data_IF_551488226888
#
_entry.id   IF_551488226888
#
_cell.length_a   1.000
_cell.length_b   1.000
_cell.length_c   1.000
_cell.angle_alpha   90.00
_cell.angle_beta   90.00
_cell.angle_gamma   90.00
#
_symmetry.space_group_name_H-M   'P 1'
#
loop_
_entity.id
_entity.type
_entity.pdbx_description
1 polymer ?
#
# COMPACT_ATOMS: atom_id res chain seq x y z
N UNK A 1 14.21 11.80 -2.12
CA UNK A 1 13.24 10.98 -1.40
C UNK A 1 12.08 11.66 -2.07
N UNK A 2 11.39 10.89 -2.83
CA UNK A 2 9.85 11.19 -3.46
C UNK A 2 9.16 9.97 -3.35
N UNK A 3 8.47 10.12 -2.53
CA UNK A 3 7.10 8.87 -2.10
C UNK A 3 6.33 9.39 -0.53
N UNK A 4 5.17 8.80 -0.67
CA UNK A 4 4.72 8.29 0.50
C UNK A 4 4.87 7.14 0.80
N UNK A 5 5.32 6.93 2.53
CA UNK A 5 6.02 5.48 2.60
C UNK A 5 6.38 5.59 4.52
N UNK A 6 5.77 4.61 4.93
CA UNK A 6 6.30 3.92 6.79
C UNK A 6 7.02 3.08 6.59
N UNK A 7 7.32 2.74 8.07
CA UNK A 7 7.93 1.33 8.15
C UNK A 7 6.25 1.04 8.95
N UNK A 8 6.21 -0.27 9.23
CA UNK A 8 5.27 -1.21 9.21
C UNK A 8 5.39 -1.07 11.84
N UNK A 9 4.89 -0.76 12.13
CA UNK A 9 4.59 -1.15 13.44
C UNK A 9 5.81 -0.33 14.32
N UNK A 10 6.22 -0.63 14.90
CA UNK A 10 7.74 0.18 16.01
C UNK A 10 8.53 -0.37 15.68
N UNK A 11 9.37 0.63 15.01
CA UNK A 11 10.76 0.15 14.53
C UNK A 11 11.82 0.27 15.62
N UNK A 12 11.18 0.72 16.53
CA UNK A 12 12.67 1.20 17.44
C UNK A 12 13.41 2.17 17.37
N UNK A 13 12.93 3.50 18.08
CA UNK A 13 14.16 4.24 17.93
C UNK A 13 13.39 5.19 16.94
N UNK A 14 14.34 5.87 16.14
CA UNK A 14 13.66 7.20 15.38
C UNK A 14 13.20 6.20 14.01
N UNK A 15 11.87 6.88 13.84
CA UNK A 15 11.00 5.98 12.37
C UNK A 15 10.75 7.03 11.61
N UNK A 16 11.07 6.88 10.55
CA UNK A 16 10.54 8.10 9.45
C UNK A 16 9.17 7.74 8.62
N UNK A 17 8.45 8.92 8.31
CA UNK A 17 7.38 8.83 7.49
C UNK A 17 7.99 9.83 6.40
N UNK A 18 7.68 9.32 5.31
CA UNK A 18 7.76 10.30 4.58
C UNK A 18 6.57 10.73 3.82
N UNK A 19 6.18 12.10 3.73
CA UNK A 19 5.22 12.87 3.21
C UNK A 19 5.54 13.61 2.54
N UNK A 20 5.98 13.49 1.58
CA UNK A 20 6.79 14.63 -0.19
C UNK A 20 5.11 15.14 -0.85
N UNK A 21 5.38 16.37 -1.14
CA UNK A 21 4.02 17.06 -1.33
C UNK A 21 2.76 16.93 -2.14
N UNK A 22 2.99 15.59 -3.04
CA UNK A 22 2.65 14.78 -3.97
C UNK A 22 1.35 13.87 -2.59
N UNK A 23 1.81 13.52 -1.53
CA UNK A 23 1.54 13.00 -0.58
C UNK A 23 0.16 13.73 0.48
N UNK A 24 0.26 15.23 0.46
CA UNK A 24 -0.43 15.88 1.20
C UNK A 24 -1.37 16.52 -0.11
N UNK A 25 -0.70 16.85 -0.93
CA UNK A 25 -1.76 17.55 -1.85
C UNK A 25 -3.16 16.35 -1.99
N UNK A 26 -3.26 15.26 -2.03
CA UNK A 26 -4.22 14.66 -2.60
C UNK A 26 -5.19 14.17 -1.24
N UNK A 27 -4.89 14.90 -0.45
CA UNK A 27 -5.93 14.67 0.89
C UNK A 27 -5.44 14.08 2.07
N UNK A 28 -6.42 13.66 2.96
CA UNK A 28 -6.17 13.27 4.18
C UNK A 28 -5.82 12.16 4.08
N UNK A 29 -6.23 11.42 3.65
CA UNK A 29 -6.07 9.76 3.16
C UNK A 29 -4.63 9.32 3.45
N UNK A 30 -3.98 9.67 2.55
CA UNK A 30 -2.51 8.85 2.16
C UNK A 30 -1.72 9.42 3.94
N UNK A 31 -1.90 10.35 3.97
CA UNK A 31 -1.46 10.27 5.38
C UNK A 31 -2.11 9.64 6.50
N UNK A 32 -3.18 9.27 6.89
CA UNK A 32 -3.79 8.13 7.68
C UNK A 32 -3.38 6.86 7.20
N UNK A 33 -3.19 6.45 6.09
CA UNK A 33 -2.48 5.54 5.53
C UNK A 33 -1.28 5.04 6.01
N UNK A 34 -0.22 5.86 5.91
CA UNK A 34 1.06 6.16 6.39
C UNK A 34 0.98 5.68 7.60
N UNK A 35 0.14 6.62 8.69
CA UNK A 35 0.23 6.56 9.96
C UNK A 35 -0.99 5.24 10.15
N UNK A 36 -1.36 4.23 9.55
CA UNK A 36 -2.31 2.99 9.59
C UNK A 36 -0.47 2.13 9.78
N UNK A 37 0.47 2.42 8.58
CA UNK A 37 1.16 1.45 8.30
C UNK A 37 2.07 1.72 9.85
N UNK A 38 2.61 2.63 10.21
CA UNK A 38 3.40 2.82 11.71
C UNK A 38 2.24 2.24 12.47
N UNK A 39 1.21 2.49 13.01
CA UNK A 39 0.15 1.32 14.04
C UNK A 39 0.38 -0.23 13.57
N UNK A 40 0.99 -0.63 12.76
CA UNK A 40 0.94 -1.98 12.48
C UNK A 40 0.54 -2.90 11.42
N UNK A 41 -0.61 -1.62 10.67
CA UNK A 41 -1.68 -2.40 9.67
C UNK A 41 -1.08 -2.60 8.58
N UNK A 42 -0.77 -3.93 8.09
CA UNK A 42 -0.42 -4.11 6.28
C UNK A 42 -1.84 -3.56 5.65
N UNK A 43 -1.46 -3.99 3.73
CA UNK A 43 -2.40 -3.32 3.44
C UNK A 43 -3.46 -4.97 3.51
N UNK A 44 -4.72 -4.49 2.89
CA UNK A 44 -5.94 -5.26 3.64
C UNK A 44 -6.36 -6.07 2.42
N UNK A 45 -5.45 -6.41 1.25
CA UNK A 45 -5.53 -7.20 0.07
C UNK A 45 -4.56 -7.97 0.19
N UNK A 46 -3.65 -7.79 1.37
CA UNK A 46 -2.64 -8.58 1.57
C UNK A 46 -3.04 -10.05 2.49
N UNK A 47 -4.41 -9.60 3.07
CA UNK A 47 -4.97 -10.86 4.22
C UNK A 47 -5.00 -12.49 3.62
N UNK A 48 -4.68 -13.05 4.54
CA UNK A 48 -4.59 -14.85 3.80
C UNK A 48 -6.37 -14.93 3.56
N UNK A 49 -7.21 -14.63 3.88
CA UNK A 49 -8.72 -15.08 3.80
C UNK A 49 -8.89 -14.00 2.55
N UNK A 50 -8.61 -13.14 1.79
CA UNK A 50 -8.70 -12.38 0.74
C UNK A 50 -9.77 -12.93 -0.18
N UNK A 51 -9.53 -14.07 -0.81
CA UNK A 51 -9.58 -14.56 -1.84
C UNK A 51 -11.08 -15.21 -1.83
N UNK A 52 -11.32 -15.16 -0.54
CA UNK A 52 -13.08 -15.17 0.12
C UNK A 52 -13.84 -14.43 -0.39
N UNK A 53 -13.38 -12.55 -0.34
CA UNK A 53 -13.85 -11.43 -0.86
C UNK A 53 -13.60 -11.06 -2.37
N UNK A 54 -12.31 -10.95 -2.93
CA UNK A 54 -11.67 -10.90 -4.01
C UNK A 54 -10.90 -11.57 -4.85
N UNK A 55 -11.03 -11.33 -6.19
CA UNK A 55 -10.01 -11.86 -6.90
C UNK A 55 -9.04 -10.44 -7.85
N UNK A 56 -7.75 -10.98 -7.64
CA UNK A 56 -6.76 -10.04 -7.97
C UNK A 56 -6.86 -11.11 -9.43
N UNK A 57 -6.47 -10.14 -10.55
CA UNK A 57 -6.62 -10.33 -11.89
C UNK A 57 -5.18 -10.28 -12.79
N UNK A 58 -4.21 -11.50 -11.89
CA UNK A 58 -2.95 -11.78 -12.44
C UNK A 58 -2.15 -11.60 -14.10
N UNK A 59 -3.26 -11.51 -14.59
CA UNK A 59 -2.44 -11.28 -16.17
C UNK A 59 -2.71 -9.59 -16.27
N UNK A 60 -2.88 -8.87 -15.24
CA UNK A 60 -2.61 -7.10 -15.32
C UNK A 60 -1.96 -6.88 -14.41
N UNK A 61 -1.69 -7.74 -13.92
CA UNK A 61 0.15 -7.30 -13.03
C UNK A 61 0.96 -7.05 -13.46
N UNK A 62 1.77 -6.17 -13.44
CA UNK A 62 3.04 -5.54 -14.46
C UNK A 62 3.96 -6.95 -14.00
N UNK A 63 5.20 -6.68 -15.31
CA UNK A 63 6.22 -7.86 -14.81
C UNK A 63 7.23 -7.55 -13.79
N UNK A 64 7.34 -8.50 -13.22
CA UNK A 64 8.37 -8.42 -12.28
C UNK A 64 8.21 -7.80 -11.03
N UNK A 65 6.33 -7.46 -10.71
CA UNK A 65 5.97 -7.64 -9.51
C UNK A 65 5.05 -8.90 -9.13
N UNK A 66 5.08 -9.34 -9.40
CA UNK A 66 3.78 -10.87 -9.18
C UNK A 66 3.88 -11.41 -7.82
N UNK A 67 5.25 -11.49 -7.47
CA UNK A 67 5.91 -12.11 -6.04
C UNK A 67 5.11 -11.21 -4.65
N UNK A 68 5.33 -9.66 -5.23
CA UNK A 68 4.99 -9.12 -4.31
C UNK A 68 3.39 -8.61 -4.70
N UNK A 69 2.34 -9.14 -3.76
CA UNK A 69 0.97 -8.32 -4.00
C UNK A 69 0.91 -6.84 -3.50
N UNK A 70 2.17 -6.21 -2.73
CA UNK A 70 2.04 -4.80 -2.76
C UNK A 70 2.62 -4.25 -3.67
N UNK A 71 3.36 -4.96 -4.36
CA UNK A 71 4.23 -3.87 -5.67
C UNK A 71 3.60 -3.55 -6.52
N UNK A 72 2.36 -4.08 -6.96
CA UNK A 72 1.34 -3.76 -7.81
C UNK A 72 0.93 -2.48 -7.08
N UNK A 73 0.53 -2.34 -5.93
CA UNK A 73 -0.17 -0.26 -5.34
C UNK A 73 1.27 0.37 -5.09
N UNK A 74 2.92 0.16 -5.34
CA UNK A 74 3.37 0.75 -4.96
C UNK A 74 3.84 1.65 -6.77
N UNK A 75 2.96 2.17 -7.41
CA UNK A 75 3.19 3.18 -8.13
C UNK A 75 3.13 4.38 -7.32
N UNK A 76 3.77 5.51 -7.93
CA UNK A 76 3.80 6.54 -7.27
C UNK A 76 2.45 7.21 -7.18
N UNK A 77 1.88 6.88 -6.07
CA UNK A 77 0.30 7.40 -5.50
C UNK A 77 -0.55 6.12 -6.30
N UNK A 78 -0.28 5.41 -5.80
CA UNK A 78 -1.50 4.36 -6.24
C UNK A 78 -2.49 3.95 -5.23
N UNK A 79 -3.25 4.56 -4.77
CA UNK A 79 -4.42 4.28 -4.27
C UNK A 79 -5.30 3.43 -4.29
N UNK A 80 -5.01 2.20 -5.52
CA UNK A 80 -5.38 1.53 -6.83
C UNK A 80 -4.35 0.28 -6.91
N UNK A 81 -5.39 -0.93 -5.72
CA UNK A 81 -4.25 -1.92 -6.24
C UNK A 81 -4.57 -2.71 -7.86
N UNK A 82 -3.76 -3.64 -7.60
CA UNK A 82 -3.92 -4.24 -9.04
C UNK A 82 -5.92 -4.75 -9.66
N UNK A 83 -5.93 -4.89 -10.53
CA UNK A 83 -7.66 -4.93 -11.02
C UNK A 83 -7.96 -5.97 -10.04
N UNK A 84 -8.98 -5.47 -8.97
CA UNK A 84 -9.43 -5.91 -8.27
C UNK A 84 -10.83 -6.17 -7.65
N UNK A 85 -11.58 -7.72 -8.56
CA UNK A 85 -13.15 -7.56 -8.44
C UNK A 85 -13.57 -8.08 -7.32
N UNK A 86 -14.70 -7.78 -6.47
CA UNK A 86 -15.47 -8.20 -5.57
C UNK A 86 -15.75 -9.92 -5.88
N UNK A 87 -15.79 -11.06 -5.32
CA UNK A 87 -16.65 -12.15 -5.72
C UNK A 87 -17.87 -12.02 -5.55
#
# INVERSE_FOLDING_TARGET
MSGCFSSIGRSGGMQVVSLGPSCLQRGPGIVLHELMHVLGFWHEHSRADRDRYIRVNWNEILPDTENNPDAAALGPGASVPPTVTRN
#
